data_IF_132429128094
#
_entry.id   IF_132429128094
#
_cell.length_a   1.000
_cell.length_b   1.000
_cell.length_c   1.000
_cell.angle_alpha   90.00
_cell.angle_beta   90.00
_cell.angle_gamma   90.00
#
_symmetry.space_group_name_H-M   'P 1'
#
loop_
_entity.id
_entity.type
_entity.pdbx_description
1 polymer ?
#
# COMPACT_ATOMS: atom_id res chain seq x y z
N UNK A 1 9.96 12.79 8.99
CA UNK A 1 8.55 12.60 8.46
C UNK A 1 7.81 11.48 7.53
N UNK A 2 6.83 10.87 8.42
CA UNK A 2 6.07 9.70 8.12
C UNK A 2 6.08 9.89 6.41
N UNK A 3 6.60 8.44 5.22
CA UNK A 3 5.59 8.32 4.27
C UNK A 3 4.85 7.63 4.39
N UNK A 4 3.74 8.86 3.38
CA UNK A 4 2.18 8.30 3.08
C UNK A 4 1.82 8.79 1.46
N UNK A 5 1.28 7.65 0.75
CA UNK A 5 0.81 7.73 -0.50
C UNK A 5 -0.61 7.67 -0.52
N UNK A 6 -1.13 8.36 -1.39
CA UNK A 6 -2.32 8.17 -1.82
C UNK A 6 -2.68 7.20 -2.50
N UNK A 7 -4.35 6.53 -2.04
CA UNK A 7 -4.71 5.50 -2.53
C UNK A 7 -5.06 5.81 -4.12
N UNK A 8 -5.08 5.18 -5.17
CA UNK A 8 -5.64 5.39 -6.22
C UNK A 8 -6.73 4.53 -7.06
N UNK A 9 -6.47 3.26 -5.98
CA UNK A 9 -7.71 1.99 -6.65
C UNK A 9 -7.60 0.81 -5.65
N UNK A 10 -8.59 0.37 -5.02
CA UNK A 10 -8.82 -0.59 -4.11
C UNK A 10 -9.25 -1.77 -5.43
N UNK A 11 -9.04 -3.20 -4.89
CA UNK A 11 -9.36 -4.34 -5.47
C UNK A 11 -9.39 -5.44 -4.90
N UNK A 12 -10.31 -5.44 -3.68
CA UNK A 12 -10.47 -6.77 -2.60
C UNK A 12 -9.71 -6.28 -1.40
N UNK A 13 -8.46 -7.01 -1.33
CA UNK A 13 -7.79 -6.71 -0.15
C UNK A 13 -6.36 -5.93 -0.92
N UNK A 14 -6.62 -5.78 -2.11
CA UNK A 14 -5.45 -5.71 -2.60
C UNK A 14 -5.36 -3.73 -3.45
N UNK A 15 -4.50 -2.83 -2.81
CA UNK A 15 -4.81 -1.33 -3.51
C UNK A 15 -3.37 -1.25 -3.71
N UNK A 16 -3.74 0.48 -4.38
CA UNK A 16 -3.20 0.89 -5.39
C UNK A 16 -2.76 1.90 -5.22
N UNK A 17 -1.32 2.07 -5.27
CA UNK A 17 -0.94 3.83 -5.00
C UNK A 17 -0.20 3.87 -6.87
N UNK A 18 -0.77 5.04 -6.90
CA UNK A 18 -0.04 5.76 -8.59
C UNK A 18 1.30 6.23 -8.67
N UNK A 19 2.11 5.65 -9.29
CA UNK A 19 3.63 6.20 -9.80
C UNK A 19 4.54 5.42 -8.59
N UNK A 20 5.97 6.17 -8.48
CA UNK A 20 6.94 5.76 -7.54
C UNK A 20 6.39 6.05 -6.39
N UNK A 21 6.87 5.32 -5.21
CA UNK A 21 6.94 5.13 -3.82
C UNK A 21 8.21 5.37 -3.09
N UNK A 22 8.51 6.19 -2.14
CA UNK A 22 9.49 5.70 -1.48
C UNK A 22 9.70 4.37 -0.51
N UNK A 23 8.46 3.57 -0.70
CA UNK A 23 8.58 2.20 -0.24
C UNK A 23 9.09 1.47 -0.19
N UNK A 24 9.67 0.12 0.81
CA UNK A 24 10.53 -0.38 0.12
C UNK A 24 9.54 -2.19 0.06
N UNK A 25 10.28 -2.78 -0.91
CA UNK A 25 9.12 -4.13 -1.17
C UNK A 25 9.16 -4.73 -0.21
N UNK A 26 7.94 -5.77 0.91
CA UNK A 26 8.22 -6.48 2.06
C UNK A 26 7.80 -5.09 3.43
N UNK A 27 7.48 -4.23 3.26
CA UNK A 27 7.52 -2.75 4.31
C UNK A 27 6.33 -3.08 4.33
N UNK A 28 5.85 -2.98 5.66
CA UNK A 28 4.76 -2.67 6.33
C UNK A 28 4.25 -1.49 6.59
N UNK A 29 3.12 -1.35 6.38
CA UNK A 29 2.09 0.03 6.14
C UNK A 29 0.98 -0.12 6.41
N UNK A 30 0.24 1.19 6.96
CA UNK A 30 -0.60 1.12 7.67
C UNK A 30 -1.72 1.80 6.54
N UNK A 31 -3.13 1.01 6.04
CA UNK A 31 -4.16 2.05 5.00
C UNK A 31 -5.12 2.34 5.75
N UNK A 32 -5.53 3.24 5.19
CA UNK A 32 -7.03 4.43 5.53
C UNK A 32 -6.25 4.74 6.90
N UNK A 33 -7.57 5.81 7.64
CA UNK A 33 -8.18 6.16 8.73
C UNK A 33 -8.25 4.94 9.72
N UNK A 34 -8.67 3.76 9.09
CA UNK A 34 -8.94 2.60 10.65
C UNK A 34 -7.18 2.40 10.78
N UNK A 35 -6.51 2.49 10.13
CA UNK A 35 -5.26 1.47 10.15
C UNK A 35 -4.84 0.43 9.78
N UNK A 36 -5.30 -0.19 8.83
CA UNK A 36 -5.48 -1.86 8.48
C UNK A 36 -3.84 -2.19 7.94
N UNK A 37 -3.54 -3.36 8.31
CA UNK A 37 -2.10 -3.41 8.02
C UNK A 37 -1.95 -4.06 6.92
N UNK A 38 -1.02 -3.63 5.92
CA UNK A 38 -0.59 -4.26 4.85
C UNK A 38 0.87 -4.32 4.66
N UNK A 39 1.20 -5.06 3.74
CA UNK A 39 2.78 -4.93 3.24
C UNK A 39 2.60 -4.61 1.73
N UNK A 40 3.54 -3.93 1.43
CA UNK A 40 4.29 -3.67 -0.02
C UNK A 40 4.47 -4.23 -0.61
N UNK A 41 3.66 -5.48 -1.89
CA UNK A 41 4.33 -7.28 -2.98
C UNK A 41 5.07 -6.35 -4.15
N UNK A 42 4.61 -5.66 -4.54
CA UNK A 42 5.11 -4.66 -5.54
C UNK A 42 5.56 -3.62 -6.15
N UNK A 43 6.60 -3.03 -6.42
CA UNK A 43 6.72 -1.68 -6.82
C UNK A 43 7.66 -1.74 -8.26
N UNK A 44 6.65 -0.60 -8.80
CA UNK A 44 6.96 -0.40 -10.35
C UNK A 44 7.40 1.07 -10.12
N UNK A 45 8.08 1.52 -11.53
CA UNK A 45 8.01 3.26 -11.73
C UNK A 45 6.44 3.55 -12.20
N UNK A 46 5.66 3.21 -12.00
CA UNK A 46 3.72 3.83 -12.19
C UNK A 46 3.56 3.22 -11.39
N UNK A 47 3.33 2.25 -10.41
CA UNK A 47 2.57 1.70 -9.55
C UNK A 47 3.15 1.16 -8.46
N UNK A 48 2.83 1.33 -6.61
CA UNK A 48 2.77 0.28 -5.91
C UNK A 48 1.77 -0.03 -5.44
N UNK A 49 1.86 -1.82 -5.17
CA UNK A 49 0.66 -2.47 -4.81
C UNK A 49 1.38 -2.58 -3.17
N UNK A 50 0.04 -2.93 -2.68
CA UNK A 50 -0.18 -3.14 -0.96
C UNK A 50 -0.92 -4.27 -0.72
N UNK A 51 -0.47 -4.80 -0.41
CA UNK A 51 -1.13 -6.19 0.10
C UNK A 51 -2.36 -5.91 1.89
N UNK A 52 -3.48 -5.66 2.34
CA UNK A 52 -4.02 -5.51 3.08
C UNK A 52 -4.40 -7.25 4.24
N UNK A 53 -3.75 -7.07 5.11
CA UNK A 53 -4.38 -8.05 5.82
C UNK A 53 -5.17 -7.67 6.79
N UNK A 54 -6.30 -8.03 6.25
CA UNK A 54 -7.67 -8.20 7.16
C UNK A 54 -7.74 -9.73 7.47
N UNK A 55 -7.97 -9.73 8.80
CA UNK A 55 -8.74 -10.99 9.39
C UNK A 55 -10.20 -10.68 9.59
N UNK A 56 -10.95 -11.05 8.67
CA UNK A 56 -12.18 -10.92 8.65
C UNK A 56 -13.10 -11.29 9.93
#
# INVERSE_FOLDING_TARGET
MEKTGKIYGINGPVIYIKGKTDFKMGEMVYVSSERLVGEVISLTSEMTTIQVYEET
#
